data_IF_809406154644
#
_entry.id   IF_809406154644
#
_cell.length_a   1.000
_cell.length_b   1.000
_cell.length_c   1.000
_cell.angle_alpha   90.00
_cell.angle_beta   90.00
_cell.angle_gamma   90.00
#
_symmetry.space_group_name_H-M   'P 1'
#
loop_
_entity.id
_entity.type
_entity.pdbx_description
1 polymer ?
#
# COMPACT_ATOMS: atom_id res chain seq x y z
N UNK A 1 20.87 27.71 -14.74
CA UNK A 1 21.17 28.76 -13.22
C UNK A 1 20.02 27.71 -12.67
N UNK A 2 19.95 26.58 -11.88
CA UNK A 2 19.39 26.24 -10.74
C UNK A 2 19.27 26.63 -9.07
N UNK A 3 17.80 26.80 -8.71
CA UNK A 3 17.82 27.83 -7.26
C UNK A 3 18.29 26.33 -6.46
N UNK A 4 19.36 27.09 -5.49
CA UNK A 4 19.89 25.97 -4.44
C UNK A 4 19.21 26.02 -3.13
N UNK A 5 17.77 26.62 -3.07
CA UNK A 5 16.94 26.54 -2.38
C UNK A 5 16.12 25.42 -1.41
N UNK A 6 16.92 24.55 -0.39
CA UNK A 6 16.25 23.87 0.17
C UNK A 6 16.94 23.10 1.08
N UNK A 7 17.84 23.06 1.73
CA UNK A 7 19.14 22.49 2.77
C UNK A 7 18.99 23.27 3.85
N UNK A 8 17.76 23.15 4.70
CA UNK A 8 16.93 23.53 6.01
C UNK A 8 16.31 21.85 5.94
N UNK A 9 17.05 21.48 6.90
CA UNK A 9 17.26 21.66 8.82
C UNK A 9 16.68 20.66 9.58
N UNK A 10 15.99 20.11 9.66
CA UNK A 10 15.41 19.40 10.25
C UNK A 10 16.15 18.18 11.39
N UNK A 11 16.99 18.65 11.97
CA UNK A 11 17.64 17.80 12.85
C UNK A 11 16.84 17.85 14.59
N UNK A 12 15.68 17.10 14.56
CA UNK A 12 14.87 16.84 15.35
C UNK A 12 15.35 16.36 16.28
N UNK A 13 16.09 16.43 16.98
CA UNK A 13 16.84 15.56 18.11
C UNK A 13 15.61 15.07 18.98
N UNK A 14 15.52 13.85 18.90
CA UNK A 14 14.54 12.50 19.59
C UNK A 14 15.40 12.50 21.33
N UNK A 15 15.11 13.40 22.06
CA UNK A 15 15.28 13.20 23.56
C UNK A 15 15.19 11.80 24.00
N UNK A 16 16.12 10.78 23.77
CA UNK A 16 15.88 9.52 24.22
C UNK A 16 15.57 9.59 25.92
N UNK A 17 14.06 9.62 26.43
CA UNK A 17 14.03 9.89 27.89
C UNK A 17 14.22 8.43 28.69
N UNK A 18 15.33 7.90 29.00
CA UNK A 18 15.25 6.75 29.13
C UNK A 18 13.96 6.20 30.68
N UNK A 19 13.30 5.54 30.72
CA UNK A 19 12.12 5.45 31.05
C UNK A 19 12.58 3.71 31.87
N UNK A 20 13.11 3.91 33.14
CA UNK A 20 13.22 2.83 33.77
C UNK A 20 12.28 1.99 34.48
N UNK A 21 12.21 0.49 33.79
CA UNK A 21 11.01 -0.24 34.18
C UNK A 21 11.19 -0.80 35.64
N UNK A 22 10.55 0.09 36.94
CA UNK A 22 10.78 -0.68 38.02
C UNK A 22 9.37 -1.65 38.19
N UNK A 23 9.63 -2.88 38.08
CA UNK A 23 7.98 -3.67 38.41
C UNK A 23 8.07 -4.84 38.30
N UNK A 24 8.72 -6.31 39.33
CA UNK A 24 8.34 -7.10 39.31
C UNK A 24 6.72 -7.20 39.71
N UNK A 25 5.80 -8.56 39.36
CA UNK A 25 4.86 -8.77 39.61
C UNK A 25 4.29 -9.98 38.18
N UNK A 26 4.55 -10.97 38.56
CA UNK A 26 4.01 -12.35 38.81
C UNK A 26 2.56 -12.06 38.35
N UNK A 27 2.11 -13.44 37.75
CA UNK A 27 1.57 -14.59 37.83
C UNK A 27 0.71 -14.80 36.70
N UNK A 28 0.44 -16.12 36.45
CA UNK A 28 -0.60 -16.97 35.73
C UNK A 28 -0.43 -17.39 34.36
N UNK A 29 0.06 -18.43 34.46
CA UNK A 29 -1.05 -19.81 33.71
C UNK A 29 -1.91 -19.47 32.64
N UNK A 30 -2.41 -19.37 31.44
CA UNK A 30 -3.64 -19.95 30.82
C UNK A 30 -2.81 -21.06 29.38
N UNK A 31 -2.92 -21.95 29.43
CA UNK A 31 -3.20 -22.80 27.98
C UNK A 31 -4.09 -23.08 27.06
N UNK A 32 -4.08 -22.80 26.13
CA UNK A 32 -5.32 -22.87 25.45
C UNK A 32 -4.69 -22.43 23.93
N UNK A 33 -4.55 -23.04 22.89
CA UNK A 33 -4.11 -23.06 21.98
C UNK A 33 -5.50 -23.59 21.03
N UNK A 34 -5.98 -22.93 20.62
CA UNK A 34 -6.98 -23.65 19.51
C UNK A 34 -6.05 -23.85 18.00
N UNK A 35 -6.14 -24.98 17.94
CA UNK A 35 -5.75 -25.95 16.31
C UNK A 35 -6.39 -24.97 15.39
N UNK A 36 -5.82 -24.68 14.40
CA UNK A 36 -6.31 -24.02 12.84
C UNK A 36 -6.59 -25.76 12.05
N UNK A 37 -7.67 -25.81 12.66
CA UNK A 37 -8.39 -26.76 11.24
C UNK A 37 -8.22 -26.61 9.71
N UNK A 38 -7.80 -26.91 8.98
CA UNK A 38 -7.41 -26.82 7.56
C UNK A 38 -8.31 -27.19 6.91
N UNK A 39 -8.83 -26.21 6.56
CA UNK A 39 -10.49 -26.57 5.66
C UNK A 39 -10.20 -26.36 4.05
N UNK A 40 -10.13 -27.06 3.11
CA UNK A 40 -10.51 -27.57 2.20
C UNK A 40 -10.37 -26.46 0.57
N UNK A 41 -9.90 -26.61 0.09
CA UNK A 41 -9.41 -26.09 -1.84
C UNK A 41 -11.14 -25.92 -2.17
N UNK A 42 -11.53 -24.79 -1.98
CA UNK A 42 -12.43 -24.53 -2.93
C UNK A 42 -11.69 -24.35 -4.56
N UNK A 43 -12.12 -24.95 -5.16
CA UNK A 43 -11.61 -25.18 -6.51
C UNK A 43 -13.27 -24.28 -7.10
N UNK A 44 -12.22 -23.16 -7.79
CA UNK A 44 -13.70 -21.75 -8.58
C UNK A 44 -13.89 -22.97 -10.34
N UNK A 45 -14.29 -23.79 -10.06
CA UNK A 45 -14.48 -24.00 -11.56
C UNK A 45 -16.13 -23.24 -12.44
N UNK A 46 -15.52 -22.40 -13.53
CA UNK A 46 -16.52 -22.37 -14.27
C UNK A 46 -16.32 -20.16 -14.30
N UNK A 47 -15.22 -20.19 -15.16
CA UNK A 47 -15.59 -18.66 -16.00
C UNK A 47 -16.19 -19.07 -17.23
N UNK A 48 -17.57 -19.11 -17.56
CA UNK A 48 -18.36 -19.40 -18.83
C UNK A 48 -18.41 -18.37 -19.44
N UNK A 49 -16.88 -18.46 -20.41
CA UNK A 49 -16.75 -17.61 -21.27
C UNK A 49 -17.65 -17.67 -22.10
N UNK A 50 -18.21 -16.67 -21.81
CA UNK A 50 -19.77 -16.42 -23.03
C UNK A 50 -18.57 -15.59 -24.31
N UNK A 51 -18.62 -16.57 -25.06
CA UNK A 51 -17.99 -16.09 -26.64
C UNK A 51 -18.97 -15.11 -27.41
N UNK A 52 -18.22 -13.55 -26.98
CA UNK A 52 -18.35 -12.96 -28.34
C UNK A 52 -17.80 -12.94 -28.99
N UNK A 53 -18.55 -13.46 -30.12
CA UNK A 53 -18.17 -14.09 -31.53
C UNK A 53 -17.74 -12.24 -32.52
N UNK A 54 -16.81 -12.59 -32.56
CA UNK A 54 -15.89 -11.02 -33.15
C UNK A 54 -15.69 -11.34 -34.44
N UNK A 55 -16.39 -11.50 -35.43
CA UNK A 55 -16.18 -11.46 -36.87
C UNK A 55 -15.56 -10.12 -37.41
N UNK A 56 -14.56 -10.20 -36.79
CA UNK A 56 -13.37 -9.28 -37.15
C UNK A 56 -12.55 -9.92 -38.38
N UNK A 57 -13.40 -9.87 -39.79
CA UNK A 57 -12.05 -10.22 -40.76
C UNK A 57 -11.58 -8.63 -41.10
N UNK A 58 -9.77 -9.02 -40.78
CA UNK A 58 -9.32 -7.89 -41.75
C UNK A 58 -7.65 -7.63 -40.63
N UNK A 59 -7.15 -7.91 -40.85
CA UNK A 59 -5.40 -7.82 -40.90
C UNK A 59 -5.12 -6.93 -39.63
N UNK A 60 -5.30 -7.89 -38.20
CA UNK A 60 -4.20 -7.66 -36.98
C UNK A 60 -2.86 -8.19 -37.53
N UNK A 61 -2.06 -7.83 -38.15
CA UNK A 61 -0.95 -7.63 -38.31
C UNK A 61 -0.44 -8.02 -36.42
N UNK A 62 -0.23 -9.05 -36.36
CA UNK A 62 0.60 -9.66 -35.17
C UNK A 62 1.93 -8.88 -35.11
N UNK A 63 1.99 -7.78 -34.63
CA UNK A 63 3.13 -7.17 -33.85
C UNK A 63 3.40 -8.07 -32.94
N UNK A 64 4.23 -9.04 -33.10
CA UNK A 64 4.92 -9.72 -32.04
C UNK A 64 5.66 -8.64 -31.38
N UNK A 65 5.26 -7.84 -30.60
CA UNK A 65 5.59 -6.87 -29.62
C UNK A 65 7.18 -8.41 -28.75
N UNK A 66 8.25 -7.97 -28.93
CA UNK A 66 9.05 -9.05 -28.21
C UNK A 66 9.27 -7.98 -26.94
N UNK A 67 8.36 -8.45 -25.95
CA UNK A 67 8.41 -8.41 -24.89
C UNK A 67 9.76 -8.75 -24.05
N UNK A 68 11.04 -7.39 -24.33
CA UNK A 68 11.98 -7.87 -23.39
C UNK A 68 11.91 -7.42 -21.82
N UNK A 69 11.35 -9.02 -21.75
CA UNK A 69 11.72 -9.17 -19.95
C UNK A 69 13.06 -9.03 -19.59
N UNK A 70 12.79 -7.47 -19.53
CA UNK A 70 14.15 -6.54 -18.34
C UNK A 70 13.79 -7.50 -17.00
N UNK A 71 15.37 -7.75 -16.81
CA UNK A 71 15.78 -8.53 -15.66
C UNK A 71 15.27 -7.60 -14.37
N UNK A 72 14.37 -7.91 -13.85
CA UNK A 72 13.95 -7.06 -12.44
C UNK A 72 15.30 -7.37 -11.79
N UNK A 73 15.51 -6.12 -10.98
CA UNK A 73 16.71 -6.61 -9.87
C UNK A 73 16.09 -6.80 -8.56
N UNK A 74 16.90 -7.01 -7.63
CA UNK A 74 16.83 -7.50 -6.54
C UNK A 74 16.34 -6.42 -5.55
N UNK A 75 17.05 -4.94 -5.92
CA UNK A 75 16.47 -3.94 -5.73
C UNK A 75 15.38 -3.45 -5.54
N UNK A 76 14.68 -3.46 -6.99
CA UNK A 76 13.27 -3.40 -7.61
C UNK A 76 12.18 -3.96 -6.68
N UNK A 77 12.92 -5.29 -6.55
CA UNK A 77 11.84 -6.07 -6.02
C UNK A 77 11.91 -5.63 -4.35
N UNK A 78 12.51 -5.46 -3.87
CA UNK A 78 12.68 -4.76 -2.42
C UNK A 78 11.06 -3.65 -2.46
N UNK A 79 11.54 -2.73 -3.80
CA UNK A 79 10.64 -1.42 -3.83
C UNK A 79 9.70 -1.72 -3.77
N UNK A 80 9.08 -2.79 -4.70
CA UNK A 80 7.88 -3.40 -4.97
C UNK A 80 7.25 -3.71 -3.63
N UNK A 81 8.41 -4.75 -2.89
CA UNK A 81 7.86 -5.27 -1.39
C UNK A 81 7.22 -4.44 -0.47
N UNK A 82 7.74 -3.09 -0.74
CA UNK A 82 7.51 -2.22 0.60
C UNK A 82 6.28 -0.94 0.25
N UNK A 83 6.23 -0.60 -1.51
CA UNK A 83 4.93 -0.13 -1.72
C UNK A 83 3.81 -1.06 -1.45
N UNK A 84 3.87 -2.54 -1.90
CA UNK A 84 2.61 -3.30 -1.77
C UNK A 84 2.25 -3.49 -0.34
N UNK A 85 3.16 -3.47 0.77
CA UNK A 85 2.94 -3.25 2.23
C UNK A 85 2.45 -1.42 2.27
N UNK A 86 2.77 -0.90 2.20
CA UNK A 86 1.99 0.45 2.62
C UNK A 86 0.69 0.77 1.66
N UNK A 87 0.57 -0.27 0.84
CA UNK A 87 -0.52 -0.46 -0.02
C UNK A 87 -1.91 -0.92 0.97
N UNK A 88 -0.81 -1.99 1.28
CA UNK A 88 -2.25 -2.97 2.30
C UNK A 88 -2.60 -2.23 3.45
N UNK A 89 -1.83 -1.37 3.89
CA UNK A 89 -1.99 -0.42 5.33
C UNK A 89 -3.24 0.66 4.92
N UNK A 90 -3.09 1.19 3.71
CA UNK A 90 -3.52 2.43 2.85
C UNK A 90 -5.34 1.59 2.48
N UNK A 91 -5.66 0.28 2.19
CA UNK A 91 -6.48 -0.66 2.18
C UNK A 91 -7.08 -0.94 3.43
N UNK A 92 -6.24 -1.03 4.35
CA UNK A 92 -7.16 -1.40 5.93
C UNK A 92 -7.62 0.40 6.79
N UNK A 93 -7.39 0.97 5.94
CA UNK A 93 -7.13 2.36 6.59
C UNK A 93 -6.30 2.93 7.82
N UNK A 94 -4.98 2.24 7.97
CA UNK A 94 -4.18 2.73 8.49
C UNK A 94 -3.49 4.24 7.98
N UNK A 95 -3.87 4.93 8.19
CA UNK A 95 -3.66 6.28 6.86
C UNK A 95 -2.32 6.69 7.72
N UNK A 96 -1.38 6.92 8.62
CA UNK A 96 -1.08 7.06 9.27
C UNK A 96 0.38 6.79 9.15
N UNK A 97 0.32 5.24 9.53
CA UNK A 97 1.70 4.09 8.83
C UNK A 97 1.69 4.28 7.53
N UNK A 98 0.72 3.83 6.99
CA UNK A 98 0.76 3.75 4.99
C UNK A 98 1.44 5.08 4.93
N UNK A 99 1.03 6.31 5.10
CA UNK A 99 2.03 7.94 5.02
C UNK A 99 2.97 7.69 5.34
N UNK A 100 3.52 7.12 6.66
CA UNK A 100 5.25 6.95 7.27
C UNK A 100 5.62 6.26 6.26
N UNK A 101 5.24 4.81 6.02
CA UNK A 101 5.75 4.01 4.94
C UNK A 101 6.21 4.50 2.86
N UNK A 102 5.45 5.55 2.74
CA UNK A 102 4.97 5.97 1.64
C UNK A 102 6.45 6.92 1.28
N UNK A 103 6.40 8.30 2.91
CA UNK A 103 7.57 9.17 2.69
C UNK A 103 9.06 8.06 3.00
N UNK A 104 8.87 7.14 3.42
CA UNK A 104 10.70 6.67 3.23
C UNK A 104 11.00 5.66 1.46
N UNK A 105 9.64 5.52 0.83
CA UNK A 105 9.48 5.13 -0.43
C UNK A 105 10.17 5.98 -1.05
N UNK A 106 9.08 7.74 -0.80
CA UNK A 106 9.47 8.52 -1.84
C UNK A 106 10.48 8.76 -1.67
N UNK A 107 11.67 9.44 -0.51
CA UNK A 107 12.99 9.63 -0.16
C UNK A 107 13.76 8.43 -1.23
N UNK A 108 13.41 7.41 -1.16
CA UNK A 108 14.14 6.47 -1.61
C UNK A 108 14.57 6.18 -3.08
N UNK A 109 13.09 6.79 -3.82
CA UNK A 109 12.41 6.76 -5.43
C UNK A 109 11.47 7.46 -5.55
N UNK A 110 12.54 9.10 -5.91
CA UNK A 110 11.52 10.25 -6.15
C UNK A 110 10.74 10.18 -7.55
N UNK A 111 11.44 9.42 -8.54
CA UNK A 111 10.46 9.22 -9.80
C UNK A 111 9.27 8.16 -9.58
N UNK A 112 8.89 7.57 -8.30
CA UNK A 112 7.98 7.17 -8.51
C UNK A 112 6.43 7.48 -7.88
N UNK A 113 5.76 7.88 -9.05
CA UNK A 113 4.71 8.47 -9.49
C UNK A 113 3.42 7.80 -8.54
N UNK A 114 3.82 6.49 -8.53
CA UNK A 114 2.55 5.83 -8.08
C UNK A 114 2.89 5.84 -6.51
N UNK A 115 3.70 5.95 -5.80
CA UNK A 115 4.14 6.26 -4.31
C UNK A 115 3.63 8.01 -4.18
N UNK A 116 3.96 8.95 -5.19
CA UNK A 116 3.81 10.12 -4.47
C UNK A 116 2.32 10.25 -4.32
N UNK A 117 1.53 9.43 -5.69
CA UNK A 117 0.04 10.13 -5.69
C UNK A 117 -0.77 9.07 -4.48
N UNK A 118 -0.03 8.17 -3.96
CA UNK A 118 -1.06 7.61 -3.05
C UNK A 118 -0.52 7.50 -1.22
N UNK A 119 0.45 8.63 -1.31
CA UNK A 119 1.23 9.60 -0.23
C UNK A 119 -0.41 10.91 -0.36
N UNK A 120 0.27 11.64 -1.58
CA UNK A 120 -0.69 12.48 -1.25
C UNK A 120 -2.05 12.30 -0.90
N UNK A 121 -2.61 11.47 -1.25
CA UNK A 121 -4.14 10.49 -0.68
C UNK A 121 -3.99 10.31 0.16
N UNK A 122 -3.17 9.94 1.25
CA UNK A 122 -3.21 9.25 2.39
C UNK A 122 -2.87 10.51 3.47
N UNK A 123 -2.32 11.65 3.11
CA UNK A 123 -2.19 12.84 4.03
C UNK A 123 -3.70 13.37 3.94
N UNK A 124 -4.18 13.49 2.82
CA UNK A 124 -6.02 14.06 3.02
C UNK A 124 -6.78 12.95 4.38
N UNK A 125 -6.33 12.08 4.31
CA UNK A 125 -6.73 11.28 5.98
C UNK A 125 -6.06 11.51 7.01
N UNK A 126 -4.94 12.23 7.23
CA UNK A 126 -3.99 12.03 8.25
C UNK A 126 -3.68 13.55 8.87
N UNK A 127 -4.11 14.68 7.92
CA UNK A 127 -3.81 16.09 8.44
C UNK A 127 -4.59 16.96 9.73
N UNK A 128 -4.51 16.69 10.42
CA UNK A 128 -4.71 17.27 12.12
C UNK A 128 -5.30 18.82 11.85
N UNK A 129 -5.05 19.40 10.64
CA UNK A 129 -6.04 20.86 10.59
C UNK A 129 -7.55 20.78 10.05
N UNK A 130 -8.14 20.04 10.20
CA UNK A 130 -9.75 20.12 10.15
C UNK A 130 -10.70 19.69 8.97
N UNK A 131 -9.74 19.04 7.87
CA UNK A 131 -11.17 18.69 6.83
C UNK A 131 -10.59 17.13 6.57
N UNK A 132 -10.01 16.34 7.22
CA UNK A 132 -9.55 15.27 7.14
C UNK A 132 -10.05 14.45 7.48
N UNK A 133 -11.18 14.03 6.63
CA UNK A 133 -12.51 13.40 7.43
C UNK A 133 -12.32 11.61 7.05
N UNK A 134 -11.93 11.63 8.66
CA UNK A 134 -12.08 10.49 9.44
C UNK A 134 -13.39 9.61 8.73
N UNK A 135 -13.17 8.15 7.45
CA UNK A 135 -14.00 7.79 7.33
C UNK A 135 -14.72 7.02 8.78
N UNK A 136 -16.48 7.82 8.03
CA UNK A 136 -17.17 6.81 8.98
C UNK A 136 -17.08 5.30 9.21
N UNK A 137 -17.49 4.56 10.19
CA UNK A 137 -17.24 2.79 10.40
C UNK A 137 -17.91 2.52 9.32
N UNK A 138 -19.18 2.43 8.91
CA UNK A 138 -19.68 2.24 8.14
C UNK A 138 -18.51 2.28 6.69
N UNK A 139 -18.34 3.80 6.31
CA UNK A 139 -17.26 3.80 5.16
C UNK A 139 -16.32 3.17 5.05
N UNK A 140 -15.65 2.76 6.43
CA UNK A 140 -14.34 2.08 6.66
C UNK A 140 -15.22 0.50 6.51
N UNK A 141 -15.94 -0.02 6.65
CA UNK A 141 -16.65 -0.86 6.31
C UNK A 141 -16.52 -1.32 4.67
N UNK A 142 -17.05 -0.33 3.78
CA UNK A 142 -17.32 -0.53 2.73
C UNK A 142 -15.95 -0.13 2.04
N UNK A 143 -14.89 0.15 2.58
CA UNK A 143 -13.51 0.85 1.89
C UNK A 143 -12.88 -0.31 1.32
N UNK A 144 -12.45 0.16 0.13
CA UNK A 144 -11.71 -0.53 -0.73
C UNK A 144 -10.54 -0.90 -1.10
N UNK A 145 -9.97 0.84 -0.95
CA UNK A 145 -8.98 0.90 -1.08
C UNK A 145 -8.88 1.90 -2.64
N UNK A 146 -9.96 1.62 -3.56
CA UNK A 146 -10.04 1.92 -5.18
C UNK A 146 -11.50 2.92 -4.83
N UNK A 147 -10.85 3.74 -5.02
CA UNK A 147 -12.11 4.98 -5.78
C UNK A 147 -12.19 4.66 -7.07
N UNK A 148 -13.53 3.81 -7.50
CA UNK A 148 -13.99 4.31 -9.10
C UNK A 148 -13.67 5.62 -9.70
N UNK A 149 -13.01 5.81 -10.27
CA UNK A 149 -13.15 7.40 -11.27
C UNK A 149 -13.49 6.94 -11.84
N UNK A 150 -14.60 6.71 -11.96
CA UNK A 150 -15.90 6.11 -13.25
C UNK A 150 -17.01 7.27 -13.84
N UNK A 151 -16.91 8.25 -12.84
CA UNK A 151 -17.70 9.58 -12.46
C UNK A 151 -17.21 10.36 -13.19
N UNK A 152 -17.90 10.63 -14.91
CA UNK A 152 -17.62 11.73 -15.68
C UNK A 152 -18.64 12.30 -16.17
#
# INVERSE_FOLDING_TARGET
SLPSLLRHGLNRAVGRSELKPKGDGTSALSSGAPSPSATVLGRCSSCSSSGVAFHGDGSTRAIAREVSTSSVTPQQRMHVQRYEEALGLFQQAHFQEASQALQVLVEEQPDNTAAWLLLERAACFTSEGGRGRRLSTDELASWTGVTNMTDK
#
